data_IF_476660289971
#
_entry.id   IF_476660289971
#
_cell.length_a   1.000
_cell.length_b   1.000
_cell.length_c   1.000
_cell.angle_alpha   90.00
_cell.angle_beta   90.00
_cell.angle_gamma   90.00
#
_symmetry.space_group_name_H-M   'P 1'
#
loop_
_entity.id
_entity.type
_entity.pdbx_description
1 polymer ?
#
# COMPACT_ATOMS: atom_id res chain seq x y z
N UNK A 1 32.96 -1.41 -17.45
CA UNK A 1 31.57 -1.44 -17.56
C UNK A 1 31.27 -1.56 -16.44
N UNK A 2 30.87 -0.38 -15.30
CA UNK A 2 30.36 -0.82 -14.03
C UNK A 2 28.31 -0.94 -14.58
N UNK A 3 28.46 -1.94 -14.00
CA UNK A 3 26.66 -1.95 -13.89
C UNK A 3 26.73 -1.80 -12.48
N UNK A 4 25.68 -0.56 -12.49
CA UNK A 4 25.48 0.19 -11.18
C UNK A 4 24.75 -0.84 -10.93
N UNK A 5 24.38 -1.69 -9.68
CA UNK A 5 23.61 -1.91 -8.74
C UNK A 5 22.60 -1.34 -7.79
N UNK A 6 23.25 -0.14 -7.32
CA UNK A 6 23.04 0.34 -6.15
C UNK A 6 22.09 1.83 -6.23
N UNK A 7 22.32 2.17 -7.14
CA UNK A 7 21.76 3.71 -7.77
C UNK A 7 20.15 3.26 -8.40
N UNK A 8 19.10 4.10 -8.17
CA UNK A 8 17.89 4.61 -8.78
C UNK A 8 18.31 5.79 -10.19
N UNK A 9 19.13 5.25 -10.63
CA UNK A 9 19.54 6.26 -12.29
C UNK A 9 18.54 5.49 -13.53
N UNK A 10 17.58 6.43 -13.67
CA UNK A 10 16.64 6.17 -14.97
C UNK A 10 17.70 5.64 -15.96
N UNK A 11 17.60 4.60 -16.43
CA UNK A 11 18.74 4.34 -17.82
C UNK A 11 19.90 3.16 -17.48
N UNK A 12 19.07 2.01 -16.63
CA UNK A 12 20.22 1.03 -17.09
C UNK A 12 20.04 0.38 -18.62
N UNK A 13 21.00 -0.13 -19.12
CA UNK A 13 21.09 -0.01 -20.51
C UNK A 13 20.73 -1.81 -20.62
N UNK A 14 21.07 -2.56 -19.59
CA UNK A 14 20.71 -4.17 -19.98
C UNK A 14 19.66 -4.18 -19.15
N UNK A 15 18.58 -5.53 -19.67
CA UNK A 15 17.74 -6.13 -18.85
C UNK A 15 18.20 -6.54 -17.54
N UNK A 16 17.51 -7.59 -16.73
CA UNK A 16 18.37 -8.51 -15.66
C UNK A 16 18.54 -10.00 -16.45
N UNK A 17 18.09 -9.98 -17.44
CA UNK A 17 18.20 -11.27 -18.53
C UNK A 17 19.47 -11.46 -19.56
N UNK A 18 19.88 -9.82 -19.65
CA UNK A 18 21.35 -9.64 -20.73
C UNK A 18 22.34 -10.26 -19.58
N UNK A 19 22.47 -9.21 -18.15
CA UNK A 19 22.76 -9.36 -17.61
C UNK A 19 23.49 -10.99 -16.88
N UNK A 20 22.09 -11.49 -16.86
CA UNK A 20 22.17 -12.93 -16.59
C UNK A 20 22.88 -13.72 -17.59
N UNK A 21 23.06 -13.31 -18.90
CA UNK A 21 23.45 -14.32 -20.50
C UNK A 21 24.67 -13.59 -20.35
N UNK A 22 24.88 -12.66 -20.07
CA UNK A 22 26.83 -12.07 -20.08
C UNK A 22 27.49 -12.51 -18.84
N UNK A 23 26.90 -12.77 -17.37
CA UNK A 23 27.39 -13.45 -16.11
C UNK A 23 27.76 -15.10 -16.55
N UNK A 24 27.00 -15.60 -17.45
CA UNK A 24 27.03 -16.93 -17.90
C UNK A 24 28.29 -17.00 -18.51
N UNK A 25 28.24 -16.71 -19.88
CA UNK A 25 28.99 -16.16 -20.69
C UNK A 25 30.62 -16.00 -19.83
N UNK A 26 30.79 -15.26 -19.08
CA UNK A 26 32.06 -14.97 -17.70
C UNK A 26 32.33 -15.99 -17.36
N UNK A 27 31.46 -17.39 -16.62
CA UNK A 27 31.46 -18.48 -15.85
C UNK A 27 32.09 -19.10 -17.26
N UNK A 28 31.43 -19.70 -18.14
CA UNK A 28 31.33 -20.72 -19.18
C UNK A 28 32.87 -20.53 -19.41
N UNK A 29 33.58 -19.05 -19.92
CA UNK A 29 35.12 -18.92 -20.11
C UNK A 29 35.95 -18.95 -18.77
N UNK A 30 35.53 -19.77 -17.59
CA UNK A 30 36.51 -20.48 -16.77
C UNK A 30 36.72 -19.56 -15.25
N UNK A 31 35.79 -18.26 -15.40
CA UNK A 31 35.94 -16.91 -14.70
C UNK A 31 35.27 -17.67 -13.20
N UNK A 32 35.60 -17.57 -12.00
CA UNK A 32 34.66 -17.70 -10.93
C UNK A 32 34.02 -16.95 -10.23
N UNK A 33 33.22 -17.57 -9.93
CA UNK A 33 31.73 -16.94 -9.03
C UNK A 33 32.16 -15.86 -8.28
N UNK A 34 33.59 -15.54 -7.62
CA UNK A 34 34.24 -14.67 -6.66
C UNK A 34 34.98 -13.65 -7.64
N UNK A 35 35.27 -14.02 -8.88
CA UNK A 35 36.04 -12.72 -9.07
C UNK A 35 35.01 -12.31 -9.66
N UNK A 36 33.90 -12.53 -10.37
CA UNK A 36 32.73 -12.07 -11.20
C UNK A 36 32.17 -11.32 -10.19
N UNK A 37 32.10 -11.95 -9.17
CA UNK A 37 31.38 -10.72 -8.30
C UNK A 37 32.02 -9.85 -7.83
N UNK A 38 33.18 -9.74 -7.37
CA UNK A 38 34.31 -8.80 -7.08
C UNK A 38 34.30 -7.47 -8.14
N UNK A 39 34.84 -8.21 -9.88
CA UNK A 39 34.58 -7.33 -10.63
C UNK A 39 33.40 -6.80 -11.06
N UNK A 40 32.06 -6.84 -10.96
CA UNK A 40 31.00 -6.71 -11.27
C UNK A 40 30.73 -5.40 -9.66
N UNK A 41 30.97 -5.83 -8.90
CA UNK A 41 30.81 -4.93 -7.57
C UNK A 41 29.43 -6.02 -6.90
N UNK A 42 29.06 -6.72 -6.90
CA UNK A 42 28.08 -8.01 -6.70
C UNK A 42 28.58 -8.51 -5.02
N UNK A 43 27.72 -9.28 -4.60
CA UNK A 43 27.78 -10.55 -3.67
C UNK A 43 27.98 -11.72 -4.57
N UNK A 44 28.03 -12.58 -4.13
CA UNK A 44 27.91 -14.16 -4.61
C UNK A 44 26.77 -14.36 -4.96
N UNK A 45 25.46 -13.43 -3.65
CA UNK A 45 24.07 -13.88 -4.00
C UNK A 45 23.43 -13.63 -4.76
N UNK A 46 23.56 -12.30 -5.45
CA UNK A 46 23.51 -11.45 -6.62
C UNK A 46 24.11 -11.88 -7.58
N UNK A 47 24.77 -12.55 -7.64
CA UNK A 47 25.35 -13.52 -9.01
C UNK A 47 24.41 -14.53 -9.22
N UNK A 48 24.02 -15.78 -8.24
CA UNK A 48 23.39 -16.62 -8.36
C UNK A 48 21.92 -16.09 -8.44
N UNK A 49 21.05 -14.85 -8.19
CA UNK A 49 19.93 -14.19 -8.59
C UNK A 49 19.92 -14.00 -10.25
N UNK A 50 20.98 -13.64 -10.59
CA UNK A 50 21.07 -13.81 -12.13
C UNK A 50 20.51 -14.55 -13.08
N UNK A 51 21.86 -15.79 -12.39
CA UNK A 51 21.71 -16.82 -13.51
C UNK A 51 20.58 -17.93 -12.95
N UNK A 52 20.30 -17.89 -12.03
CA UNK A 52 18.65 -19.03 -11.80
C UNK A 52 17.66 -18.07 -12.44
N UNK A 53 17.50 -16.59 -12.96
CA UNK A 53 15.95 -16.14 -13.73
C UNK A 53 16.29 -17.20 -14.90
N UNK A 54 17.94 -17.27 -15.51
CA UNK A 54 17.24 -17.76 -17.25
C UNK A 54 17.09 -19.01 -17.02
N UNK A 55 16.71 -19.70 -16.09
CA UNK A 55 16.06 -21.09 -15.59
C UNK A 55 14.48 -20.90 -15.73
N UNK A 56 14.07 -20.02 -15.82
CA UNK A 56 12.68 -19.69 -16.23
C UNK A 56 12.34 -19.68 -18.34
N UNK A 57 11.22 -19.82 -18.15
CA UNK A 57 10.75 -19.75 -19.17
C UNK A 57 11.17 -19.34 -20.34
N UNK A 58 11.05 -19.15 -21.28
CA UNK A 58 11.73 -18.24 -22.50
C UNK A 58 10.78 -16.49 -22.61
N UNK A 59 9.31 -17.01 -22.58
CA UNK A 59 8.17 -16.63 -22.76
C UNK A 59 8.36 -15.17 -21.06
N UNK A 60 8.30 -16.18 -20.12
CA UNK A 60 8.33 -15.81 -18.55
C UNK A 60 9.85 -14.65 -18.64
N UNK A 61 11.06 -14.99 -19.31
CA UNK A 61 11.99 -14.14 -19.30
C UNK A 61 11.69 -12.91 -20.27
N UNK A 62 11.10 -12.84 -21.35
CA UNK A 62 10.77 -11.81 -21.96
C UNK A 62 10.09 -10.46 -21.51
N UNK A 63 9.62 -10.96 -19.84
CA UNK A 63 8.66 -10.03 -19.17
C UNK A 63 9.46 -9.81 -18.50
N UNK A 64 10.96 -9.98 -17.98
CA UNK A 64 11.86 -9.50 -16.57
C UNK A 64 12.29 -8.33 -16.71
N UNK A 65 12.15 -7.28 -15.75
CA UNK A 65 12.36 -5.79 -15.55
C UNK A 65 13.18 -5.83 -14.73
N UNK A 66 13.96 -4.45 -14.52
CA UNK A 66 14.41 -3.65 -12.99
C UNK A 66 13.33 -3.25 -12.01
N UNK A 67 12.29 -3.14 -12.74
CA UNK A 67 11.36 -2.43 -12.16
C UNK A 67 10.26 -3.43 -12.22
N UNK A 68 8.84 -2.86 -11.02
CA UNK A 68 8.01 -3.07 -11.20
C UNK A 68 6.51 -2.17 -12.33
N UNK A 69 6.52 -2.21 -13.22
CA UNK A 69 5.80 -1.57 -14.52
C UNK A 69 4.75 -2.70 -14.32
N UNK A 70 3.48 -1.97 -15.07
CA UNK A 70 2.24 -2.57 -14.78
C UNK A 70 2.49 -3.97 -15.99
N UNK A 71 3.24 -4.15 -16.47
CA UNK A 71 3.10 -5.16 -18.01
C UNK A 71 4.48 -5.64 -17.69
N UNK A 72 5.19 -5.76 -16.61
CA UNK A 72 6.45 -6.11 -16.62
C UNK A 72 6.66 -7.17 -14.85
N UNK A 73 7.74 -8.27 -14.88
CA UNK A 73 8.06 -8.72 -13.53
C UNK A 73 9.03 -8.33 -13.18
N UNK A 74 9.09 -7.97 -12.11
CA UNK A 74 10.11 -7.00 -11.53
C UNK A 74 11.59 -8.22 -10.75
N UNK A 75 12.78 -7.96 -11.31
CA UNK A 75 13.81 -8.66 -10.96
C UNK A 75 13.17 -9.73 -9.30
N UNK A 76 13.15 -8.79 -8.57
CA UNK A 76 13.05 -9.33 -6.98
C UNK A 76 12.05 -10.82 -7.12
N UNK A 77 10.67 -10.34 -7.91
CA UNK A 77 9.69 -11.16 -8.23
C UNK A 77 10.17 -12.15 -8.90
N UNK A 78 10.79 -12.18 -10.14
CA UNK A 78 11.53 -13.08 -10.74
C UNK A 78 12.38 -14.14 -10.08
N UNK A 79 13.06 -13.82 -8.94
CA UNK A 79 13.96 -14.61 -8.53
C UNK A 79 13.03 -15.61 -7.01
N UNK A 80 12.21 -14.84 -7.07
CA UNK A 80 10.97 -16.46 -6.26
C UNK A 80 10.36 -17.11 -7.07
N UNK A 81 10.02 -16.69 -8.27
CA UNK A 81 9.53 -17.66 -9.53
C UNK A 81 10.38 -19.02 -10.08
N UNK A 82 11.77 -18.88 -9.63
CA UNK A 82 12.60 -19.70 -10.09
C UNK A 82 12.47 -21.52 -9.13
N UNK A 83 11.41 -20.61 -7.81
CA UNK A 83 10.88 -21.94 -7.21
C UNK A 83 9.79 -22.73 -7.27
N UNK A 84 9.51 -22.32 -8.12
CA UNK A 84 8.42 -23.42 -8.90
C UNK A 84 9.38 -24.26 -9.48
N UNK A 85 9.00 -25.63 -9.74
CA UNK A 85 9.73 -26.27 -10.66
C UNK A 85 8.79 -26.74 -11.97
N UNK A 86 7.61 -26.86 -11.91
CA UNK A 86 6.58 -27.03 -13.05
C UNK A 86 6.69 -25.71 -13.46
N UNK A 87 6.56 -25.63 -15.04
CA UNK A 87 6.34 -24.85 -15.78
C UNK A 87 4.90 -23.91 -15.62
N UNK A 88 4.11 -24.86 -15.72
CA UNK A 88 2.24 -24.04 -15.25
C UNK A 88 2.42 -23.40 -13.97
N UNK A 89 2.94 -23.96 -13.14
CA UNK A 89 3.34 -23.31 -11.96
C UNK A 89 3.38 -22.06 -11.82
N UNK A 90 4.53 -21.60 -12.85
CA UNK A 90 4.97 -20.67 -13.11
C UNK A 90 4.67 -20.07 -13.47
N UNK A 91 4.08 -20.05 -15.04
CA UNK A 91 2.96 -19.59 -15.59
C UNK A 91 1.51 -18.55 -14.89
N UNK A 92 1.10 -19.75 -14.05
CA UNK A 92 -0.22 -19.38 -12.85
C UNK A 92 0.14 -18.05 -12.25
N UNK A 93 1.34 -17.96 -11.80
CA UNK A 93 2.13 -16.98 -10.66
C UNK A 93 2.47 -15.80 -11.84
N UNK A 94 3.08 -15.99 -12.80
CA UNK A 94 3.08 -14.91 -13.58
C UNK A 94 1.55 -13.94 -14.04
N UNK A 95 0.76 -15.04 -14.50
CA UNK A 95 -0.65 -14.70 -14.44
C UNK A 95 -1.16 -13.57 -13.13
N UNK A 96 -1.22 -14.12 -12.21
CA UNK A 96 -1.40 -13.52 -11.11
C UNK A 96 -0.48 -11.93 -10.46
N UNK A 97 1.05 -11.96 -11.10
CA UNK A 97 1.48 -11.11 -10.84
C UNK A 97 1.33 -9.80 -11.77
N UNK A 98 1.37 -10.22 -12.97
CA UNK A 98 0.22 -9.51 -13.68
C UNK A 98 -1.35 -8.48 -13.87
N UNK A 99 -2.02 -9.35 -13.43
CA UNK A 99 -3.43 -9.35 -12.86
C UNK A 99 -3.42 -8.29 -11.62
N UNK A 100 -3.02 -8.93 -10.61
CA UNK A 100 -3.44 -8.77 -9.43
C UNK A 100 -1.95 -8.44 -8.53
N UNK A 101 -0.96 -7.99 -9.36
CA UNK A 101 0.24 -7.09 -8.90
C UNK A 101 0.43 -7.37 -7.49
N UNK A 102 1.28 -9.21 -7.52
CA UNK A 102 1.66 -9.81 -6.34
C UNK A 102 2.70 -9.55 -6.28
N UNK A 103 3.82 -9.07 -4.95
CA UNK A 103 4.64 -8.83 -4.72
C UNK A 103 5.87 -10.04 -4.57
N UNK A 104 7.07 -9.40 -4.57
CA UNK A 104 7.72 -10.41 -4.16
C UNK A 104 7.59 -11.54 -2.92
N UNK A 105 6.95 -10.84 -2.03
CA UNK A 105 7.05 -11.48 -0.52
C UNK A 105 5.73 -12.46 -0.61
N UNK A 106 4.11 -12.03 -1.35
CA UNK A 106 3.27 -12.64 -1.49
C UNK A 106 3.87 -14.13 -2.72
N UNK A 107 5.10 -13.23 -3.52
CA UNK A 107 5.19 -14.82 -4.37
C UNK A 107 6.14 -15.98 -3.36
N UNK A 108 6.87 -15.21 -2.57
CA UNK A 108 7.74 -16.41 -1.74
C UNK A 108 6.69 -16.94 -1.14
N UNK A 109 6.12 -16.83 -0.33
CA UNK A 109 4.65 -16.96 0.36
C UNK A 109 3.88 -18.24 -0.26
N UNK A 110 3.73 -17.72 -1.32
CA UNK A 110 2.67 -18.97 -2.32
C UNK A 110 3.60 -20.30 -2.70
N UNK A 111 4.94 -20.09 -3.32
CA UNK A 111 5.65 -20.68 -2.99
C UNK A 111 6.06 -21.94 -2.03
N UNK A 112 6.41 -21.08 -0.51
CA UNK A 112 6.17 -21.56 0.59
C UNK A 112 4.88 -22.76 0.69
N UNK A 113 3.75 -22.56 0.67
CA UNK A 113 2.34 -22.72 0.96
C UNK A 113 2.56 -24.29 0.19
N UNK A 114 2.91 -23.91 -1.01
CA UNK A 114 2.71 -25.05 -2.35
C UNK A 114 3.58 -26.34 -2.28
N UNK A 115 5.08 -25.77 -1.66
CA UNK A 115 5.37 -26.54 -1.35
C UNK A 115 5.50 -27.50 0.11
N UNK A 116 4.79 -27.08 0.59
CA UNK A 116 4.59 -27.75 2.18
C UNK A 116 3.48 -28.44 1.89
N UNK A 117 2.01 -27.68 1.29
CA UNK A 117 0.99 -28.12 1.36
C UNK A 117 0.62 -29.52 0.28
N UNK A 118 1.49 -29.29 -0.71
CA UNK A 118 0.95 -30.06 -1.92
C UNK A 118 0.24 -29.50 -2.86
N UNK A 119 -0.32 -28.24 -2.23
CA UNK A 119 -1.93 -27.76 -2.87
C UNK A 119 -1.59 -27.37 -4.14
N UNK A 120 -3.04 -27.72 -4.73
CA UNK A 120 -3.07 -26.88 -6.24
C UNK A 120 -2.54 -25.43 -6.72
N UNK A 121 -1.78 -24.98 -6.96
CA UNK A 121 -1.20 -23.11 -7.44
C UNK A 121 -2.29 -22.49 -7.79
N UNK A 122 -3.27 -22.44 -7.66
CA UNK A 122 -4.82 -21.52 -7.85
C UNK A 122 -5.10 -21.50 -6.49
N UNK A 123 -5.12 -22.51 -5.68
CA UNK A 123 -5.80 -22.33 -3.92
C UNK A 123 -4.43 -21.52 -3.30
N UNK A 124 -2.93 -22.45 -3.38
CA UNK A 124 -2.26 -21.44 -3.05
C UNK A 124 -2.64 -19.89 -3.07
N UNK A 125 -2.57 -19.61 -4.55
CA UNK A 125 -2.69 -17.74 -4.70
C UNK A 125 -3.90 -16.95 -3.97
N UNK A 126 -5.10 -17.91 -4.38
CA UNK A 126 -6.17 -17.15 -3.56
C UNK A 126 -6.06 -16.92 -2.20
N UNK A 127 -5.70 -17.93 -1.42
CA UNK A 127 -5.14 -18.34 -0.35
C UNK A 127 -4.14 -16.96 -0.17
N UNK A 128 -3.21 -16.59 -0.62
CA UNK A 128 -2.53 -15.56 -0.32
C UNK A 128 -3.15 -14.42 -0.38
N UNK A 129 -3.84 -14.10 -1.78
CA UNK A 129 -4.74 -13.13 -2.00
C UNK A 129 -6.04 -12.41 -0.82
N UNK A 130 -6.38 -13.55 -0.51
CA UNK A 130 -7.64 -13.58 0.86
C UNK A 130 -7.15 -12.96 1.88
N UNK A 131 -5.34 -12.88 2.44
CA UNK A 131 -4.79 -12.48 3.33
C UNK A 131 -4.24 -11.16 3.04
N UNK A 132 -4.80 -10.80 2.19
CA UNK A 132 -4.23 -9.04 1.95
C UNK A 132 -4.69 -8.11 2.68
N UNK A 133 -4.36 -7.17 3.17
CA UNK A 133 -4.75 -6.03 4.44
C UNK A 133 -5.85 -5.56 3.91
N UNK A 134 -6.71 -5.15 3.98
CA UNK A 134 -7.53 -4.11 3.79
C UNK A 134 -7.33 -2.72 4.10
N UNK A 135 -6.63 -1.83 3.22
CA UNK A 135 -6.36 -0.69 4.02
C UNK A 135 -7.72 0.16 3.80
N UNK A 136 -8.35 0.70 5.22
CA UNK A 136 -9.03 1.61 5.34
C UNK A 136 -8.37 2.86 5.89
N UNK A 137 -8.54 3.73 4.15
CA UNK A 137 -8.20 5.32 4.72
C UNK A 137 -8.94 6.28 5.87
N UNK A 138 -8.55 6.54 6.63
CA UNK A 138 -9.72 7.50 7.91
C UNK A 138 -9.03 8.72 7.46
N UNK A 139 -10.04 9.68 7.34
CA UNK A 139 -9.51 11.04 7.34
C UNK A 139 -9.70 11.88 9.15
N UNK A 140 -9.18 12.45 9.33
CA UNK A 140 -9.17 13.34 10.98
C UNK A 140 -9.31 14.77 10.09
N UNK A 141 -10.78 15.46 10.71
CA UNK A 141 -10.58 16.47 10.66
C UNK A 141 -10.57 17.39 12.02
N UNK A 142 -10.00 18.46 12.74
CA UNK A 142 -10.12 19.15 14.17
C UNK A 142 -10.11 20.31 13.92
N UNK A 143 -11.08 20.71 14.43
CA UNK A 143 -11.38 22.10 14.73
C UNK A 143 -11.51 22.94 16.17
N UNK A 144 -11.25 24.25 16.29
CA UNK A 144 -11.43 25.13 17.55
C UNK A 144 -12.55 25.58 17.64
N UNK A 145 -13.31 25.61 18.98
CA UNK A 145 -14.24 26.47 19.32
C UNK A 145 -14.59 27.79 19.28
N UNK A 146 -13.71 28.65 18.98
CA UNK A 146 -13.18 29.90 19.54
C UNK A 146 -14.33 30.90 20.39
N UNK A 147 -15.64 30.44 20.34
CA UNK A 147 -16.82 30.96 20.82
C UNK A 147 -16.73 30.99 21.95
N UNK A 148 -16.43 31.81 23.22
CA UNK A 148 -16.35 31.99 24.39
C UNK A 148 -18.14 31.12 24.94
N UNK A 149 -18.93 32.03 24.41
CA UNK A 149 -20.15 31.94 24.93
C UNK A 149 -20.68 30.02 24.68
N UNK A 150 -20.03 29.81 23.69
CA UNK A 150 -20.74 28.44 23.26
C UNK A 150 -19.67 27.24 24.12
N UNK A 151 -18.57 28.05 24.07
CA UNK A 151 -17.69 26.91 25.31
C UNK A 151 -18.00 26.81 26.45
N UNK A 152 -18.70 27.79 27.14
CA UNK A 152 -18.98 28.32 28.67
C UNK A 152 -19.87 26.68 28.39
N UNK A 153 -21.06 27.28 27.41
CA UNK A 153 -22.22 26.25 27.53
C UNK A 153 -21.95 24.83 27.58
N UNK A 154 -20.76 24.25 26.46
CA UNK A 154 -20.70 22.87 26.31
C UNK A 154 -19.89 22.58 27.22
N UNK A 155 -19.14 23.19 28.29
CA UNK A 155 -18.59 22.69 29.42
C UNK A 155 -18.72 22.83 30.99
N UNK A 156 -20.47 23.27 31.10
CA UNK A 156 -21.54 22.56 31.92
C UNK A 156 -22.07 21.50 30.88
N UNK A 157 -22.09 20.64 30.51
CA UNK A 157 -22.88 19.65 29.73
C UNK A 157 -21.79 18.34 29.93
N UNK A 158 -22.61 17.15 29.83
CA UNK A 158 -21.52 16.03 29.80
C UNK A 158 -21.52 15.61 28.29
N UNK A 159 -20.23 14.54 28.50
CA UNK A 159 -19.76 14.33 27.31
C UNK A 159 -21.00 13.18 26.27
N UNK A 160 -22.10 12.98 26.89
CA UNK A 160 -22.70 12.31 25.67
C UNK A 160 -23.71 13.16 24.99
N UNK A 161 -23.97 14.74 26.13
CA UNK A 161 -24.85 15.46 25.78
C UNK A 161 -24.21 16.14 24.66
N UNK A 162 -22.64 16.44 24.54
CA UNK A 162 -21.74 17.21 23.71
C UNK A 162 -22.27 16.12 22.62
N UNK A 163 -21.83 14.77 22.22
CA UNK A 163 -21.55 13.99 21.18
C UNK A 163 -23.12 14.09 20.96
N UNK A 164 -24.11 14.35 21.01
CA UNK A 164 -25.42 14.14 20.72
C UNK A 164 -25.68 15.81 20.11
N UNK A 165 -25.02 16.46 20.53
CA UNK A 165 -25.29 18.12 19.61
C UNK A 165 -24.47 17.99 18.66
N UNK A 166 -22.71 17.20 18.13
CA UNK A 166 -22.09 17.10 17.15
C UNK A 166 -23.32 16.25 16.19
N UNK A 167 -23.26 15.11 17.18
CA UNK A 167 -23.98 13.88 15.47
C UNK A 167 -25.09 14.88 15.06
N UNK A 168 -26.06 15.16 16.07
CA UNK A 168 -27.18 16.36 15.33
C UNK A 168 -26.42 17.20 14.21
N UNK A 169 -25.44 17.78 14.39
CA UNK A 169 -24.64 18.64 13.40
C UNK A 169 -24.71 18.18 12.50
N UNK A 170 -23.17 16.83 12.43
CA UNK A 170 -22.79 16.04 11.15
C UNK A 170 -23.99 15.93 10.32
N UNK A 171 -25.10 15.45 11.00
CA UNK A 171 -26.54 15.13 10.51
C UNK A 171 -27.07 16.41 9.76
N UNK A 172 -27.07 17.00 9.86
CA UNK A 172 -27.48 18.31 9.38
C UNK A 172 -26.97 19.06 8.47
N UNK A 173 -25.50 18.45 8.23
CA UNK A 173 -24.95 19.06 7.43
C UNK A 173 -24.11 18.16 5.89
N UNK A 174 -25.19 17.13 6.30
CA UNK A 174 -24.92 15.63 5.07
C UNK A 174 -23.45 15.17 5.17
N UNK A 175 -22.92 15.29 6.05
CA UNK A 175 -21.24 14.79 6.30
C UNK A 175 -20.97 13.11 5.90
N UNK A 176 -22.08 12.62 5.77
CA UNK A 176 -22.16 11.12 5.54
C UNK A 176 -21.59 10.47 6.38
N UNK A 177 -20.97 8.94 6.47
CA UNK A 177 -20.70 8.24 7.48
C UNK A 177 -19.13 9.27 8.89
N UNK A 178 -19.59 9.65 9.13
CA UNK A 178 -18.48 10.59 10.02
C UNK A 178 -19.13 10.73 11.34
N UNK A 179 -17.76 9.91 12.30
CA UNK A 179 -18.08 9.82 13.58
C UNK A 179 -17.02 10.94 13.93
N UNK A 180 -17.38 11.58 15.74
CA UNK A 180 -16.78 12.42 16.01
C UNK A 180 -16.89 12.59 17.53
N UNK A 181 -16.24 13.65 18.15
CA UNK A 181 -16.42 13.26 19.72
C UNK A 181 -15.99 15.11 20.02
N UNK A 182 -16.74 15.61 20.60
CA UNK A 182 -17.29 17.07 21.10
C UNK A 182 -16.75 17.80 22.53
N UNK A 183 -15.47 18.29 21.98
CA UNK A 183 -15.27 18.66 23.80
C UNK A 183 -15.52 19.99 24.17
N UNK A 184 -14.39 20.31 25.05
CA UNK A 184 -15.25 21.79 25.40
C UNK A 184 -15.21 23.33 24.17
N UNK A 185 -13.65 22.94 24.00
CA UNK A 185 -13.13 23.95 23.13
C UNK A 185 -12.79 23.37 21.62
N UNK A 186 -12.47 21.91 21.59
CA UNK A 186 -12.57 21.06 20.27
C UNK A 186 -13.94 20.49 19.87
N UNK A 187 -13.69 20.07 18.35
CA UNK A 187 -14.26 18.68 18.34
C UNK A 187 -13.65 18.50 17.07
N UNK A 188 -13.71 16.51 17.15
CA UNK A 188 -13.05 15.86 15.85
C UNK A 188 -13.80 15.21 15.35
N UNK A 189 -13.70 14.92 13.98
CA UNK A 189 -14.30 14.14 13.17
C UNK A 189 -13.41 13.39 12.51
N UNK A 190 -13.98 12.19 12.38
CA UNK A 190 -13.47 10.99 11.85
C UNK A 190 -14.64 10.44 10.93
N UNK A 191 -13.93 10.35 9.28
CA UNK A 191 -15.15 9.61 8.82
C UNK A 191 -14.15 9.31 7.56
N UNK A 192 -14.70 8.45 6.46
CA UNK A 192 -14.12 7.81 5.29
C UNK A 192 -13.68 8.86 4.36
N UNK A 193 -13.57 8.84 3.27
CA UNK A 193 -14.09 9.54 1.88
C UNK A 193 -15.09 10.65 1.78
N UNK A 194 -15.76 10.07 2.30
CA UNK A 194 -17.03 11.23 2.63
C UNK A 194 -16.74 12.42 2.94
N UNK A 195 -15.56 12.16 4.26
CA UNK A 195 -14.96 13.63 4.75
C UNK A 195 -14.87 14.24 4.05
N UNK A 196 -13.24 13.47 3.04
CA UNK A 196 -12.26 14.32 2.50
C UNK A 196 -13.33 15.17 1.44
N UNK A 197 -14.16 14.45 0.76
CA UNK A 197 -15.16 15.11 -0.21
C UNK A 197 -15.50 16.56 0.02
N UNK A 198 -16.36 16.57 1.21
CA UNK A 198 -17.04 17.62 2.13
C UNK A 198 -15.78 18.76 2.75
N UNK A 199 -14.65 18.19 3.28
CA UNK A 199 -13.87 19.28 3.26
C UNK A 199 -13.17 19.95 2.03
N UNK A 200 -12.94 19.25 0.95
CA UNK A 200 -12.38 19.81 -0.49
C UNK A 200 -13.45 20.77 -1.16
N UNK A 201 -14.79 20.54 -1.33
CA UNK A 201 -16.30 21.17 -1.42
C UNK A 201 -16.53 22.41 -0.90
N UNK A 202 -16.58 22.58 0.51
CA UNK A 202 -16.57 23.25 1.40
C UNK A 202 -15.50 24.43 1.72
N UNK A 203 -14.68 23.79 1.56
CA UNK A 203 -13.08 24.17 2.28
C UNK A 203 -12.97 24.19 3.65
N UNK A 204 -11.89 23.76 4.13
CA UNK A 204 -11.67 23.64 6.01
C UNK A 204 -12.35 24.74 6.40
N UNK A 205 -12.08 26.15 5.98
CA UNK A 205 -12.36 27.04 7.59
C UNK A 205 -14.29 27.13 7.39
N UNK A 206 -14.69 27.02 5.90
CA UNK A 206 -16.31 26.87 5.66
C UNK A 206 -17.21 25.68 6.25
N UNK A 207 -16.29 24.66 6.66
CA UNK A 207 -16.93 23.59 6.99
C UNK A 207 -16.65 23.65 8.54
N UNK A 208 -15.81 24.14 9.08
CA UNK A 208 -15.61 24.69 10.37
C UNK A 208 -16.66 25.62 10.66
N UNK A 209 -16.65 26.96 10.30
CA UNK A 209 -17.20 28.14 10.20
C UNK A 209 -19.52 26.98 10.73
N UNK A 210 -19.46 26.33 9.81
CA UNK A 210 -21.06 25.88 9.36
C UNK A 210 -20.87 24.56 10.62
N UNK A 211 -19.87 23.70 10.54
CA UNK A 211 -20.19 23.30 12.15
C UNK A 211 -20.34 23.91 13.24
N UNK A 212 -19.64 24.84 13.74
CA UNK A 212 -19.71 26.04 14.88
C UNK A 212 -21.14 26.43 14.98
N UNK A 213 -21.48 27.20 13.63
CA UNK A 213 -22.95 27.66 14.07
C UNK A 213 -24.11 26.61 14.39
N UNK A 214 -23.91 25.34 13.40
CA UNK A 214 -24.85 23.99 14.19
C UNK A 214 -24.57 23.95 15.58
N UNK A 215 -23.60 23.77 15.95
CA UNK A 215 -23.01 23.50 17.18
C UNK A 215 -23.53 24.03 18.23
N UNK A 216 -23.64 25.53 18.01
CA UNK A 216 -24.24 26.94 18.82
C UNK A 216 -25.58 26.94 18.62
N UNK A 217 -26.06 26.30 17.36
CA UNK A 217 -27.84 26.26 17.53
C UNK A 217 -28.30 24.74 18.47
N UNK A 218 -27.63 23.74 18.21
CA UNK A 218 -27.78 23.17 19.66
C UNK A 218 -27.43 22.99 21.18
N UNK A 219 -26.26 23.80 21.02
CA UNK A 219 -25.66 23.91 22.15
C UNK A 219 -27.27 24.97 23.21
N UNK A 220 -27.73 26.03 22.31
CA UNK A 220 -28.94 26.79 22.78
C UNK A 220 -30.01 26.31 23.33
N UNK A 221 -30.25 25.37 22.12
CA UNK A 221 -31.72 24.55 22.28
C UNK A 221 -31.57 23.19 23.69
N UNK A 222 -30.49 22.87 24.04
CA UNK A 222 -30.18 22.57 25.20
C UNK A 222 -30.47 23.45 26.32
N UNK A 223 -30.03 24.49 26.48
CA UNK A 223 -29.70 25.56 27.71
C UNK A 223 -31.31 26.02 27.80
N UNK A 224 -32.45 25.95 26.75
CA UNK A 224 -33.67 26.36 27.00
C UNK A 224 -34.60 25.01 27.27
N UNK A 225 -34.06 24.03 27.20
CA UNK A 225 -34.31 23.22 27.93
C UNK A 225 -34.68 22.56 29.19
N UNK A 226 -33.37 23.31 29.82
CA UNK A 226 -33.14 23.23 31.46
C UNK A 226 -33.49 24.40 32.39
#
# INVERSE_FOLDING_TARGET
MSVGYGTHKKGRLLSPIEVGKLIRRIKEAGVSTEDCAKAINLDKSGIGRFLRILDLPEDVQHLISWGTQKDSIGFSAATQLVRFKDAEDQHAVVKSILSEGLNSKEIGQVAQLRIRSGRGISECLKEILDMRPVIEKRHVFIGTIENQDVESILADLTQAERDSILQSSIVALNLGEVSGRLGKSLFTLVGSNSLDIAIRNMGPDNLEEQLIAQIQKGANNVRLRN
#
